data_IF_827123050415
#
_entry.id   IF_827123050415
#
_cell.length_a   1.000
_cell.length_b   1.000
_cell.length_c   1.000
_cell.angle_alpha   90.00
_cell.angle_beta   90.00
_cell.angle_gamma   90.00
#
_symmetry.space_group_name_H-M   'P 1'
#
loop_
_entity.id
_entity.type
_entity.pdbx_description
1 polymer ?
#
# COMPACT_ATOMS: atom_id res chain seq x y z
N UNK A 1 -3.13 -69.59 15.90
CA UNK A 1 -3.51 -69.66 14.41
C UNK A 1 -4.61 -68.14 14.45
N UNK A 2 -4.28 -67.24 13.49
CA UNK A 2 -4.94 -66.04 13.66
C UNK A 2 -6.52 -65.56 12.90
N UNK A 3 -7.34 -64.78 14.04
CA UNK A 3 -8.22 -63.92 13.79
C UNK A 3 -8.42 -63.10 14.31
N UNK A 4 -7.47 -61.83 13.93
CA UNK A 4 -7.39 -59.91 14.23
C UNK A 4 -8.94 -59.93 13.07
N UNK A 5 -10.27 -59.26 14.04
CA UNK A 5 -10.88 -58.70 13.19
C UNK A 5 -11.59 -57.61 13.86
N UNK A 6 -11.36 -56.78 13.61
CA UNK A 6 -11.47 -55.29 13.01
C UNK A 6 -12.63 -54.43 14.29
N UNK A 7 -12.45 -53.15 15.14
CA UNK A 7 -12.75 -52.41 15.45
C UNK A 7 -12.71 -51.21 14.31
N UNK A 8 -14.04 -50.84 13.66
CA UNK A 8 -15.10 -50.00 12.96
C UNK A 8 -15.16 -48.74 13.37
N UNK A 9 -14.11 -48.09 13.44
CA UNK A 9 -14.02 -46.84 13.46
C UNK A 9 -14.17 -46.24 12.33
N UNK A 10 -15.51 -45.86 12.19
CA UNK A 10 -15.78 -44.90 10.97
C UNK A 10 -15.23 -43.57 11.25
N UNK A 11 -14.55 -42.83 10.09
CA UNK A 11 -13.66 -42.00 9.91
C UNK A 11 -14.82 -41.07 8.72
N UNK A 12 -15.62 -40.38 9.41
CA UNK A 12 -16.31 -38.87 8.68
C UNK A 12 -15.17 -38.08 7.93
N UNK A 13 -14.92 -37.93 7.13
CA UNK A 13 -13.96 -37.19 6.24
C UNK A 13 -15.26 -35.83 6.39
N UNK A 14 -15.03 -35.28 6.74
CA UNK A 14 -15.89 -33.43 6.65
C UNK A 14 -14.58 -33.02 5.94
N UNK A 15 -14.95 -32.66 3.77
CA UNK A 15 -14.70 -31.89 3.39
C UNK A 15 -14.53 -30.48 3.50
N UNK A 16 -13.80 -29.46 4.07
CA UNK A 16 -13.32 -28.43 3.95
C UNK A 16 -13.49 -27.80 2.72
N UNK A 17 -14.35 -27.58 1.59
CA UNK A 17 -14.63 -26.76 0.80
C UNK A 17 -13.45 -25.24 1.21
N UNK A 18 -12.21 -25.32 0.97
CA UNK A 18 -11.32 -24.30 1.10
C UNK A 18 -11.55 -23.30 -0.29
N UNK A 19 -12.52 -22.69 -0.14
CA UNK A 19 -12.65 -21.51 -1.11
C UNK A 19 -11.36 -20.51 -0.35
N UNK A 20 -10.23 -20.71 -1.16
CA UNK A 20 -9.11 -19.80 -1.19
C UNK A 20 -8.39 -19.60 -2.12
N UNK A 21 -8.04 -18.89 -2.87
CA UNK A 21 -6.86 -18.55 -3.21
C UNK A 21 -6.06 -18.56 -4.84
N UNK A 22 -6.76 -18.21 -5.10
CA UNK A 22 -5.87 -18.12 -6.57
C UNK A 22 -4.72 -17.41 -6.14
N UNK A 23 -3.40 -17.94 -6.33
CA UNK A 23 -2.29 -16.49 -5.98
C UNK A 23 -2.69 -15.73 -6.83
N UNK A 24 -3.03 -14.56 -6.13
CA UNK A 24 -3.02 -13.28 -6.65
C UNK A 24 -1.51 -12.71 -6.43
N UNK A 25 -1.20 -12.84 -8.08
CA UNK A 25 0.68 -12.51 -8.37
C UNK A 25 0.79 -11.19 -7.87
N UNK A 26 1.70 -11.58 -6.92
CA UNK A 26 2.80 -10.31 -5.92
C UNK A 26 1.96 -8.95 -5.75
N UNK A 27 1.18 -9.04 -4.77
CA UNK A 27 1.47 -7.59 -3.81
C UNK A 27 2.48 -8.48 -2.95
N UNK A 28 3.55 -8.57 -3.19
CA UNK A 28 4.55 -8.46 -2.36
C UNK A 28 4.53 -7.73 -0.59
N UNK A 29 4.28 -8.29 0.34
CA UNK A 29 3.90 -7.58 1.42
C UNK A 29 4.09 -6.14 1.46
N UNK A 30 3.22 -5.26 2.24
CA UNK A 30 3.94 -4.31 2.25
C UNK A 30 5.01 -3.33 2.50
N UNK A 31 6.16 -3.39 1.56
CA UNK A 31 6.95 -2.79 1.81
C UNK A 31 7.32 -1.52 3.14
N UNK A 32 6.50 -1.37 3.88
CA UNK A 32 6.26 -0.49 4.92
C UNK A 32 5.91 -0.71 6.31
N UNK A 33 6.62 -0.65 7.41
CA UNK A 33 5.94 -0.74 8.49
C UNK A 33 5.53 0.14 9.36
N UNK A 34 3.62 -0.21 9.10
CA UNK A 34 2.36 0.59 9.77
C UNK A 34 2.84 0.86 11.09
N UNK A 35 2.73 1.71 11.50
CA UNK A 35 3.12 2.44 12.65
C UNK A 35 1.68 2.39 13.72
N UNK A 36 1.85 2.83 15.00
CA UNK A 36 0.74 2.46 16.12
C UNK A 36 -0.80 3.26 15.64
N UNK A 37 -0.49 4.45 14.67
CA UNK A 37 -1.54 5.31 14.51
C UNK A 37 -2.19 4.26 13.21
N UNK A 38 -1.69 3.36 12.64
CA UNK A 38 -2.19 3.08 11.43
C UNK A 38 -1.33 3.54 10.57
N UNK A 39 -0.39 4.31 10.32
CA UNK A 39 0.10 5.33 9.30
C UNK A 39 1.24 4.95 8.77
N UNK A 40 1.82 4.38 8.01
CA UNK A 40 3.08 4.62 7.48
C UNK A 40 3.96 5.68 6.38
N UNK A 41 5.02 5.60 5.65
CA UNK A 41 5.41 6.86 5.27
C UNK A 41 6.13 6.18 3.83
N UNK A 42 5.50 6.38 2.75
CA UNK A 42 5.93 5.86 1.39
C UNK A 42 6.98 7.04 0.93
N UNK A 43 8.29 7.10 0.09
CA UNK A 43 9.12 7.47 -0.17
C UNK A 43 8.38 7.47 -1.86
N UNK A 44 8.33 8.56 -2.36
CA UNK A 44 7.45 8.52 -3.79
C UNK A 44 8.38 9.76 -4.70
N UNK A 45 7.97 9.72 -6.12
CA UNK A 45 8.73 11.08 -7.27
C UNK A 45 7.47 11.58 -7.79
N UNK A 46 7.19 12.85 -7.48
CA UNK A 46 5.98 13.23 -8.24
C UNK A 46 5.92 13.49 -10.16
N UNK A 47 5.07 12.48 -10.95
CA UNK A 47 5.31 12.71 -11.87
C UNK A 47 4.20 13.33 -12.57
N UNK A 48 3.18 13.78 -12.10
CA UNK A 48 2.23 14.50 -13.11
C UNK A 48 1.86 15.98 -12.41
N UNK A 49 0.84 16.60 -12.56
CA UNK A 49 0.26 17.65 -11.94
C UNK A 49 -0.71 18.33 -12.81
N UNK A 50 -1.77 18.10 -12.59
CA UNK A 50 -3.26 18.63 -13.45
C UNK A 50 -4.00 19.22 -12.36
N UNK A 51 -4.24 20.27 -13.08
CA UNK A 51 -5.33 21.79 -12.42
C UNK A 51 -6.53 21.41 -12.66
N UNK A 52 -7.12 21.19 -11.72
CA UNK A 52 -8.75 21.27 -11.96
C UNK A 52 -9.51 22.43 -11.75
N UNK A 53 -11.00 22.25 -12.40
CA UNK A 53 -11.56 23.18 -12.29
C UNK A 53 -12.42 23.78 -11.72
N UNK A 54 -12.45 23.40 -10.33
CA UNK A 54 -12.41 23.62 -9.07
C UNK A 54 -11.18 24.38 -8.21
N UNK A 55 -10.18 24.74 -8.82
CA UNK A 55 -8.99 25.19 -8.73
C UNK A 55 -8.45 24.38 -7.36
N UNK A 56 -8.54 22.73 -7.47
CA UNK A 56 -7.03 22.37 -6.62
C UNK A 56 -6.34 21.93 -7.91
N UNK A 57 -5.29 20.83 -7.61
CA UNK A 57 -4.22 20.10 -8.25
C UNK A 57 -4.40 19.03 -7.94
N UNK A 58 -4.67 17.93 -9.08
CA UNK A 58 -3.81 16.36 -8.90
C UNK A 58 -2.68 16.38 -9.13
N UNK A 59 -1.91 15.87 -8.29
CA UNK A 59 -0.54 15.34 -8.06
C UNK A 59 -0.57 13.90 -8.26
N UNK A 60 0.28 13.48 -9.29
CA UNK A 60 0.38 12.22 -9.30
C UNK A 60 2.43 11.81 -8.88
N UNK A 61 2.00 10.77 -8.47
CA UNK A 61 3.39 10.19 -8.02
C UNK A 61 3.54 8.52 -7.97
N UNK A 62 4.85 8.20 -8.19
CA UNK A 62 5.44 7.15 -8.20
C UNK A 62 5.93 6.52 -6.86
N UNK A 63 5.63 5.47 -6.17
CA UNK A 63 6.28 5.09 -5.11
C UNK A 63 8.11 4.63 -5.56
N UNK A 64 8.92 4.95 -4.57
CA UNK A 64 10.20 4.74 -4.92
C UNK A 64 10.80 3.26 -4.65
N UNK A 65 10.00 2.31 -3.67
CA UNK A 65 10.09 1.22 -3.30
C UNK A 65 9.53 0.12 -4.11
N UNK A 66 7.98 0.50 -4.62
CA UNK A 66 7.17 -0.83 -5.14
C UNK A 66 6.74 0.08 -6.59
N UNK A 67 7.20 0.98 -6.59
CA UNK A 67 6.49 1.47 -8.01
C UNK A 67 5.08 1.74 -7.90
N UNK A 68 4.42 1.52 -6.62
CA UNK A 68 2.55 2.19 -7.12
C UNK A 68 2.57 3.40 -7.16
N UNK A 69 1.50 3.53 -7.93
CA UNK A 69 0.98 5.06 -8.12
C UNK A 69 0.02 5.33 -7.41
N UNK A 70 0.21 6.81 -6.55
CA UNK A 70 -0.54 7.37 -5.77
C UNK A 70 -0.99 8.69 -6.06
N UNK A 71 -1.86 9.26 -5.87
CA UNK A 71 -2.38 10.64 -6.20
C UNK A 71 -3.15 11.17 -4.95
N UNK A 72 -3.07 12.16 -5.06
CA UNK A 72 -3.69 13.13 -3.81
C UNK A 72 -3.66 14.62 -4.20
N UNK A 73 -4.59 15.45 -3.59
CA UNK A 73 -5.10 17.16 -4.43
C UNK A 73 -4.50 18.14 -2.95
N UNK A 74 -4.17 19.01 -3.86
CA UNK A 74 -3.48 19.97 -3.33
C UNK A 74 -4.12 21.11 -3.42
N UNK A 75 -4.32 22.41 -3.37
CA UNK A 75 -4.64 23.43 -3.60
C UNK A 75 -3.23 24.26 -5.34
N UNK A 76 -4.56 25.04 -5.89
CA UNK A 76 -3.56 25.76 -6.51
C UNK A 76 -2.41 26.64 -5.52
N UNK A 77 -1.99 26.97 -4.72
CA UNK A 77 -0.98 27.59 -4.58
C UNK A 77 0.18 26.88 -4.05
N UNK A 78 0.30 25.32 -4.28
CA UNK A 78 0.84 24.22 -3.94
C UNK A 78 2.54 24.93 -4.36
N UNK A 79 3.85 24.90 -4.05
CA UNK A 79 5.01 24.67 -4.74
C UNK A 79 5.69 23.77 -4.67
N UNK A 80 4.53 22.77 -4.91
CA UNK A 80 5.38 21.38 -5.50
C UNK A 80 5.76 20.98 -7.08
N UNK A 81 6.89 20.57 -7.20
CA UNK A 81 7.06 20.41 -9.07
C UNK A 81 7.09 19.18 -9.29
N UNK A 82 6.81 18.88 -10.89
CA UNK A 82 7.31 17.62 -11.33
C UNK A 82 9.06 17.29 -11.06
N UNK A 83 8.95 16.00 -10.64
CA UNK A 83 10.32 15.18 -10.04
C UNK A 83 10.59 15.65 -8.79
N UNK A 84 9.71 16.50 -8.08
CA UNK A 84 10.09 16.50 -6.37
C UNK A 84 10.25 15.10 -5.64
N UNK A 85 10.94 14.94 -4.77
CA UNK A 85 11.02 13.76 -3.88
C UNK A 85 9.87 14.18 -2.43
N UNK A 86 8.98 13.27 -2.64
CA UNK A 86 8.08 13.39 -1.71
C UNK A 86 8.23 12.30 -0.28
N UNK A 87 7.92 12.46 1.04
CA UNK A 87 7.45 11.28 1.79
C UNK A 87 6.04 11.61 1.70
N UNK A 88 5.36 10.59 1.21
CA UNK A 88 3.68 9.99 1.54
C UNK A 88 3.63 9.45 3.24
N UNK A 89 2.46 10.80 3.66
CA UNK A 89 2.08 9.88 4.61
C UNK A 89 0.40 8.84 4.45
N UNK A 90 0.92 7.97 4.76
CA UNK A 90 -0.34 6.82 4.17
C UNK A 90 -1.24 6.49 5.23
N UNK A 91 -2.38 6.42 5.19
CA UNK A 91 -3.17 5.94 6.10
C UNK A 91 -3.21 4.10 5.56
N UNK A 92 -3.61 3.38 6.17
CA UNK A 92 -3.33 1.83 6.14
C UNK A 92 -4.63 1.52 6.15
N UNK A 93 -5.69 2.49 6.46
CA UNK A 93 -6.67 1.76 6.61
C UNK A 93 -7.53 0.92 7.14
N UNK A 94 -6.76 0.00 8.41
CA UNK A 94 -6.86 -1.30 8.89
C UNK A 94 -6.31 -2.50 8.26
N UNK A 95 -5.53 -2.27 7.53
CA UNK A 95 -5.52 -3.37 6.55
C UNK A 95 -3.75 -2.99 6.00
N UNK A 96 -3.10 -3.45 7.06
CA UNK A 96 -1.44 -3.08 7.29
C UNK A 96 -1.17 -4.10 5.90
N UNK A 97 -1.61 -4.93 5.65
CA UNK A 97 -0.61 -6.47 4.82
C UNK A 97 -1.39 -5.53 3.29
N UNK A 98 -2.46 -4.54 2.51
CA UNK A 98 -2.88 -4.59 1.97
C UNK A 98 -3.17 -3.21 1.62
N UNK A 99 -2.40 -2.73 0.38
CA UNK A 99 -2.84 -1.34 -0.08
C UNK A 99 -3.92 -0.83 -1.31
N UNK A 100 -4.66 -2.07 -1.48
CA UNK A 100 -5.60 -1.53 -2.07
C UNK A 100 -7.03 -0.25 -1.56
N UNK A 101 -7.10 -0.42 -0.22
CA UNK A 101 -7.79 1.03 0.63
C UNK A 101 -6.62 1.84 0.74
N UNK A 102 -5.38 1.46 0.82
CA UNK A 102 -5.13 3.19 1.43
C UNK A 102 -4.55 4.56 0.89
N UNK A 103 -4.42 4.97 2.09
CA UNK A 103 -5.20 6.45 1.02
C UNK A 103 -3.70 7.56 1.46
N UNK A 104 -3.08 8.33 0.74
CA UNK A 104 -2.41 9.49 1.08
C UNK A 104 -3.42 10.63 2.04
N UNK A 105 -2.43 11.13 2.88
CA UNK A 105 -3.25 11.84 3.77
C UNK A 105 -2.20 13.00 4.09
N UNK A 106 -1.20 12.96 3.78
CA UNK A 106 -0.32 14.28 3.62
C UNK A 106 1.13 14.02 3.14
N UNK A 107 1.66 14.89 2.11
CA UNK A 107 2.89 14.70 1.73
C UNK A 107 3.50 15.63 2.13
N UNK A 108 5.25 15.40 2.42
CA UNK A 108 5.86 16.03 3.53
C UNK A 108 7.09 16.11 1.89
N UNK A 109 7.41 17.55 1.61
CA UNK A 109 8.00 17.68 0.00
C UNK A 109 9.26 18.61 0.61
N UNK A 110 10.36 18.31 -0.04
CA UNK A 110 11.70 19.97 -0.38
C UNK A 110 11.91 19.78 -1.88
N UNK A 111 11.91 20.76 -2.00
CA UNK A 111 12.38 21.19 -3.78
C UNK A 111 13.49 21.51 -4.00
N UNK A 112 14.24 22.39 -2.80
CA UNK A 112 16.13 22.02 -2.58
C UNK A 112 16.60 22.10 -2.03
N UNK A 113 16.42 20.53 -0.97
CA UNK A 113 17.12 20.07 -0.02
C UNK A 113 18.37 19.22 0.40
N UNK A 114 18.29 19.40 -1.65
CA UNK A 114 19.96 18.39 -1.56
C UNK A 114 20.93 19.15 -1.11
N UNK A 115 20.57 20.76 -0.87
CA UNK A 115 22.06 21.38 -0.66
C UNK A 115 22.06 21.64 1.48
N UNK A 116 21.34 20.85 2.19
CA UNK A 116 21.47 20.80 3.27
C UNK A 116 22.82 19.79 3.66
N UNK A 117 24.07 19.92 4.04
CA UNK A 117 24.80 19.61 4.41
C UNK A 117 24.02 18.53 5.70
N UNK A 118 24.55 17.28 5.67
CA UNK A 118 24.25 16.10 6.61
C UNK A 118 24.90 16.95 7.75
#
# INVERSE_FOLDING_TARGET
MRKLNKIITTAAMVAAILAGTAPKAAATGCPYTVGPLGRYIAPAIVQGMTATDDGAVEVWCTDALDGDDWYFLVDAETDLRIYDRVQLVVDANGTPDNFADDKVIDALYCHDCENVED
#
